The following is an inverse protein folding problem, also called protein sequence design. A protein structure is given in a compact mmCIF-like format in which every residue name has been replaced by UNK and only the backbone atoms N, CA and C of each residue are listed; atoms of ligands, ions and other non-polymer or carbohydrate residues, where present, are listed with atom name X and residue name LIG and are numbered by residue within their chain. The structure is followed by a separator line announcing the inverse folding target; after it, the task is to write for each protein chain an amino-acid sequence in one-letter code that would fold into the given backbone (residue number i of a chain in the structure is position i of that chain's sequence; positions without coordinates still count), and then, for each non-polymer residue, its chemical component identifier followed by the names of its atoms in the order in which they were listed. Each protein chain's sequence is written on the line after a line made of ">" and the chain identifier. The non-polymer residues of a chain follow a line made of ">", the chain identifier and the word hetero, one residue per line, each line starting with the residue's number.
data_IF_639643039551
#
_entry.id   IF_639643039551
#
_cell.length_a   1.000
_cell.length_b   1.000
_cell.length_c   1.000
_cell.angle_alpha   90.00
_cell.angle_beta   90.00
_cell.angle_gamma   90.00
#
_symmetry.space_group_name_H-M   'P 1'
#
loop_
_entity.id
_entity.type
_entity.pdbx_description
1 polymer ?
#
# COMPACT_ATOMS: atom_id res chain seq x y z
N UNK A 1 41.66 -17.64 -47.84
CA UNK A 1 40.89 -16.41 -47.16
C UNK A 1 39.98 -15.92 -47.64
N UNK A 2 38.92 -16.68 -47.13
CA UNK A 2 37.78 -15.67 -47.71
C UNK A 2 37.49 -14.07 -46.87
N UNK A 3 37.43 -13.47 -47.14
CA UNK A 3 37.04 -11.95 -47.10
C UNK A 3 35.56 -11.82 -47.30
N UNK A 4 35.39 -11.49 -45.75
CA UNK A 4 33.41 -11.03 -45.46
C UNK A 4 33.77 -9.65 -45.45
N UNK A 5 33.50 -9.15 -46.72
CA UNK A 5 32.25 -7.80 -46.57
C UNK A 5 31.56 -7.08 -45.71
N UNK A 6 32.00 -6.42 -45.07
CA UNK A 6 31.40 -5.88 -43.74
C UNK A 6 30.79 -4.41 -44.25
N UNK A 7 29.67 -4.75 -44.70
CA UNK A 7 29.01 -3.86 -44.83
C UNK A 7 28.26 -2.81 -43.85
N UNK A 8 28.55 -1.62 -43.70
CA UNK A 8 28.51 -0.28 -42.68
C UNK A 8 27.03 -0.12 -42.53
N UNK A 9 26.36 0.32 -41.93
CA UNK A 9 25.05 0.48 -41.69
C UNK A 9 24.92 2.08 -42.31
N UNK A 10 24.02 2.04 -42.69
CA UNK A 10 23.56 3.87 -43.41
C UNK A 10 23.38 4.64 -42.15
N UNK A 11 23.75 5.89 -42.59
CA UNK A 11 23.60 7.11 -41.87
C UNK A 11 21.75 7.25 -41.24
N UNK A 12 21.05 7.12 -42.61
CA UNK A 12 19.61 7.26 -42.80
C UNK A 12 18.78 5.96 -42.27
N UNK A 13 19.32 4.62 -42.60
CA UNK A 13 18.96 3.65 -41.76
C UNK A 13 19.02 3.80 -40.09
N UNK A 14 19.83 3.81 -39.49
CA UNK A 14 19.73 4.68 -38.05
C UNK A 14 18.91 5.70 -37.88
N UNK A 15 19.03 6.89 -38.56
CA UNK A 15 17.78 8.16 -38.12
C UNK A 15 16.43 7.43 -38.12
N UNK A 16 16.22 6.61 -39.40
CA UNK A 16 14.83 6.16 -39.55
C UNK A 16 14.48 5.50 -37.81
N UNK A 17 15.28 5.02 -37.38
CA UNK A 17 14.98 3.68 -36.16
C UNK A 17 15.09 4.64 -35.31
N UNK A 18 15.62 5.75 -35.14
CA UNK A 18 15.71 6.56 -33.86
C UNK A 18 14.37 7.54 -33.77
N UNK A 19 13.88 7.61 -35.09
CA UNK A 19 12.44 8.25 -34.77
C UNK A 19 11.70 7.38 -34.35
N UNK A 20 11.27 5.76 -35.21
CA UNK A 20 9.94 4.85 -34.84
C UNK A 20 10.35 5.18 -33.19
N UNK A 21 11.25 4.49 -33.18
CA UNK A 21 11.83 4.45 -31.33
C UNK A 21 11.12 5.73 -30.44
N UNK A 22 11.38 6.38 -31.10
CA UNK A 22 10.69 7.75 -30.70
C UNK A 22 9.26 8.18 -30.58
N UNK A 23 8.77 7.89 -31.48
CA UNK A 23 7.06 8.13 -31.72
C UNK A 23 6.62 7.06 -30.92
N UNK A 24 7.35 5.23 -31.00
CA UNK A 24 6.86 4.73 -29.90
C UNK A 24 6.60 4.50 -28.71
N UNK A 25 8.39 5.47 -27.75
CA UNK A 25 8.47 6.00 -26.67
C UNK A 25 6.56 6.77 -26.19
N UNK A 26 6.59 7.96 -27.10
CA UNK A 26 6.36 9.01 -26.94
C UNK A 26 4.95 8.52 -26.81
N UNK A 27 3.78 7.45 -27.44
CA UNK A 27 2.47 6.63 -26.79
C UNK A 27 2.66 5.94 -25.75
N UNK A 28 4.07 4.95 -25.40
CA UNK A 28 4.09 3.85 -25.18
C UNK A 28 4.43 4.66 -22.99
N UNK A 29 5.26 5.64 -23.05
CA UNK A 29 5.56 6.25 -21.41
C UNK A 29 4.30 6.44 -20.46
N UNK A 30 3.47 6.78 -21.38
CA UNK A 30 2.47 7.08 -20.42
C UNK A 30 1.29 6.49 -19.81
N UNK A 31 1.12 5.41 -20.61
CA UNK A 31 0.07 4.23 -20.68
C UNK A 31 0.80 3.32 -19.45
N UNK A 32 2.33 3.29 -20.02
CA UNK A 32 2.99 2.67 -18.53
C UNK A 32 3.36 2.62 -17.22
N UNK A 33 2.78 4.41 -17.32
CA UNK A 33 2.43 4.92 -15.65
C UNK A 33 1.45 4.37 -15.13
N UNK A 34 0.31 4.86 -15.35
CA UNK A 34 -0.67 4.80 -15.42
C UNK A 34 -1.52 3.29 -14.96
N UNK A 35 -0.99 2.21 -16.03
CA UNK A 35 -0.96 0.88 -15.40
C UNK A 35 -0.09 0.48 -14.16
N UNK A 36 0.89 0.69 -14.03
CA UNK A 36 1.59 0.71 -12.64
C UNK A 36 1.17 1.24 -11.50
N UNK A 37 0.49 2.35 -11.42
CA UNK A 37 -0.17 3.03 -10.43
C UNK A 37 -1.58 1.79 -9.74
N UNK A 38 -2.41 1.85 -11.33
CA UNK A 38 -3.26 0.80 -11.16
C UNK A 38 -2.78 -0.87 -10.32
N UNK A 39 -1.33 -1.26 -10.65
CA UNK A 39 -1.31 -2.54 -10.10
C UNK A 39 -0.84 -2.15 -9.14
N UNK A 40 -0.19 -1.09 -8.30
CA UNK A 40 0.60 -1.16 -7.37
C UNK A 40 -1.11 -1.21 -6.42
N UNK A 41 -2.43 0.08 -7.13
CA UNK A 41 -3.75 -0.39 -6.03
C UNK A 41 -3.98 -1.67 -6.25
N UNK A 42 -4.24 -2.33 -6.99
CA UNK A 42 -4.70 -3.87 -6.89
C UNK A 42 -3.86 -4.41 -5.98
N UNK A 43 -2.89 -4.38 -6.12
CA UNK A 43 -2.04 -5.55 -4.81
C UNK A 43 -2.24 -5.02 -3.79
N UNK A 44 -2.28 -3.44 -3.27
CA UNK A 44 -2.78 -3.39 -1.83
C UNK A 44 -3.79 -3.69 -1.62
N UNK A 45 -5.17 -3.56 -2.40
CA UNK A 45 -6.20 -4.15 -1.99
C UNK A 45 -6.32 -5.79 -2.13
N UNK A 46 -5.65 -6.29 -2.26
CA UNK A 46 -5.16 -8.00 -2.56
C UNK A 46 -5.15 -7.96 -0.85
N UNK A 47 -3.46 -7.37 -0.11
CA UNK A 47 -3.01 -7.43 0.84
C UNK A 47 -3.81 -7.10 2.04
N UNK A 48 -4.72 -6.09 1.82
CA UNK A 48 -5.80 -5.90 2.89
C UNK A 48 -6.81 -7.02 2.67
N UNK A 49 -7.43 -7.30 1.95
CA UNK A 49 -8.21 -8.52 1.77
C UNK A 49 -7.61 -9.86 2.45
N UNK A 50 -6.38 -10.06 1.99
CA UNK A 50 -5.89 -10.85 2.82
C UNK A 50 -5.39 -11.01 4.35
N UNK A 51 -5.00 -9.93 5.13
CA UNK A 51 -4.83 -9.44 6.10
C UNK A 51 -6.58 -9.30 6.60
N UNK A 52 -7.18 -9.36 6.49
CA UNK A 52 -8.44 -8.70 7.08
C UNK A 52 -9.16 -10.45 7.24
N UNK A 53 -8.45 -11.55 6.73
CA UNK A 53 -8.67 -13.19 6.97
C UNK A 53 -7.63 -13.75 8.06
N UNK A 54 -6.80 -12.95 7.73
CA UNK A 54 -5.51 -13.71 8.28
C UNK A 54 -5.27 -13.30 9.86
N UNK A 55 -5.32 -12.07 9.63
CA UNK A 55 -5.52 -11.87 11.63
C UNK A 55 -6.60 -12.32 12.58
N UNK A 56 -7.84 -12.47 12.34
CA UNK A 56 -8.83 -13.43 12.95
C UNK A 56 -8.50 -14.63 13.30
N UNK A 57 -7.76 -15.72 11.63
CA UNK A 57 -7.62 -16.80 12.08
C UNK A 57 -6.39 -16.94 12.99
N UNK A 58 -5.72 -15.73 12.81
CA UNK A 58 -3.89 -16.24 13.87
C UNK A 58 -4.33 -16.30 14.76
N UNK A 59 -5.40 -14.94 15.12
CA UNK A 59 -5.69 -14.74 17.06
C UNK A 59 -6.45 -15.73 17.67
N UNK A 60 -7.07 -16.42 16.83
CA UNK A 60 -7.99 -17.47 17.45
C UNK A 60 -7.11 -18.90 17.43
N UNK A 61 -6.04 -18.99 16.52
CA UNK A 61 -5.16 -20.11 16.36
C UNK A 61 -4.25 -20.09 17.33
N UNK A 62 -3.66 -18.50 17.88
CA UNK A 62 -2.72 -18.68 19.05
C UNK A 62 -3.65 -18.25 20.24
N UNK A 63 -4.53 -18.28 20.13
CA UNK A 63 -5.29 -17.96 21.59
C UNK A 63 -4.72 -16.57 21.93
N UNK A 64 -4.54 -15.51 20.85
CA UNK A 64 -3.61 -14.11 21.09
C UNK A 64 -5.21 -13.38 22.11
N UNK A 65 -4.94 -12.43 22.98
CA UNK A 65 -5.40 -11.45 23.46
C UNK A 65 -5.86 -10.15 22.34
N UNK A 66 -6.74 -9.93 21.95
CA UNK A 66 -6.51 -8.61 21.21
C UNK A 66 -6.41 -7.13 21.71
N UNK A 67 -7.16 -7.31 22.89
CA UNK A 67 -7.55 -6.19 24.17
C UNK A 67 -6.03 -5.68 25.09
N UNK A 68 -5.22 -6.71 24.52
CA UNK A 68 -3.82 -6.43 25.19
C UNK A 68 -2.94 -5.25 24.65
N UNK A 69 -2.74 -4.43 25.44
CA UNK A 69 -1.52 -3.38 25.17
C UNK A 69 -0.06 -3.32 24.63
N UNK A 70 0.10 -4.73 24.78
CA UNK A 70 1.52 -5.48 24.05
C UNK A 70 0.92 -6.07 23.00
N UNK A 71 1.96 -5.65 21.95
CA UNK A 71 1.84 -6.96 21.15
C UNK A 71 2.33 -8.19 21.24
N UNK A 72 1.68 -9.52 20.48
CA UNK A 72 2.58 -11.07 20.70
C UNK A 72 3.72 -11.16 20.94
N UNK A 73 4.57 -11.79 21.57
CA UNK A 73 5.76 -12.12 21.62
C UNK A 73 6.03 -11.95 20.20
N UNK A 74 7.75 -11.65 20.03
CA UNK A 74 8.47 -11.68 19.06
C UNK A 74 8.36 -10.26 18.53
N UNK A 75 7.67 -9.50 18.53
CA UNK A 75 7.20 -8.31 17.44
C UNK A 75 6.98 -6.95 18.42
N UNK A 76 7.32 -6.22 18.26
CA UNK A 76 7.37 -4.32 18.34
C UNK A 76 6.45 -3.89 18.66
N UNK A 77 5.25 -4.26 17.89
CA UNK A 77 4.12 -3.31 17.86
C UNK A 77 3.00 -4.49 17.47
N UNK A 78 1.57 -3.67 17.50
CA UNK A 78 0.46 -4.93 16.62
C UNK A 78 0.55 -4.36 15.53
N UNK A 79 1.25 -3.23 14.95
CA UNK A 79 1.12 -3.35 13.64
C UNK A 79 2.56 -3.68 12.54
N UNK A 80 3.51 -4.37 13.12
CA UNK A 80 4.44 -5.14 13.18
C UNK A 80 3.92 -6.40 13.11
N UNK A 81 3.22 -6.92 13.71
CA UNK A 81 2.54 -8.31 14.19
C UNK A 81 1.46 -8.41 12.99
N UNK A 82 0.58 -6.81 12.59
CA UNK A 82 0.56 -7.41 11.19
C UNK A 82 0.44 -7.40 10.16
N UNK A 83 1.44 -6.76 9.81
CA UNK A 83 1.93 -6.69 8.58
C UNK A 83 3.16 -8.62 8.14
N UNK A 84 3.42 -9.17 9.15
CA UNK A 84 4.10 -10.42 9.54
C UNK A 84 2.80 -11.49 9.36
N UNK A 85 1.82 -11.28 9.96
CA UNK A 85 0.35 -11.98 9.52
C UNK A 85 -0.01 -12.11 8.60
N UNK A 86 0.20 -10.87 8.07
CA UNK A 86 -0.63 -10.55 6.31
C UNK A 86 0.87 -11.40 5.11
N UNK A 87 1.61 -11.49 5.69
CA UNK A 87 2.95 -11.92 4.81
C UNK A 87 3.02 -11.17 3.68
N UNK A 88 2.89 -9.35 4.21
CA UNK A 88 2.97 -8.05 3.28
C UNK A 88 4.39 -7.32 3.26
N UNK A 89 4.69 -7.35 1.94
CA UNK A 89 6.01 -6.20 2.12
C UNK A 89 5.81 -5.14 2.74
N UNK A 90 7.27 -4.73 3.61
CA UNK A 90 7.83 -3.81 4.50
C UNK A 90 7.94 -2.78 3.68
N UNK A 91 8.24 -2.93 1.98
CA UNK A 91 8.38 -1.56 1.60
C UNK A 91 6.82 -1.17 0.82
N UNK A 92 5.76 -1.40 1.15
CA UNK A 92 4.84 -1.26 0.51
C UNK A 92 3.68 -0.81 1.60
N UNK A 93 4.35 -1.40 2.70
CA UNK A 93 3.49 -1.14 4.19
C UNK A 93 4.57 -1.04 5.34
N UNK A 94 3.66 -0.16 6.23
CA UNK A 94 4.19 -0.07 7.68
C UNK A 94 3.29 0.42 8.34
N UNK A 95 4.07 0.77 9.87
CA UNK A 95 3.19 0.58 10.96
C UNK A 95 2.79 2.03 11.01
N UNK A 96 1.41 2.87 11.45
CA UNK A 96 1.22 3.66 12.13
C UNK A 96 0.26 4.77 10.70
N UNK A 97 0.00 5.82 11.12
CA UNK A 97 -0.98 7.09 10.48
C UNK A 97 -1.83 7.50 11.42
N UNK A 98 -1.03 8.84 11.88
CA UNK A 98 -1.87 9.78 12.60
C UNK A 98 -2.55 9.86 13.65
N UNK A 99 -2.21 9.91 15.12
CA UNK A 99 -3.05 10.23 16.31
C UNK A 99 -3.28 8.85 16.89
N UNK A 100 -2.59 8.85 18.00
CA UNK A 100 -3.00 7.59 19.28
C UNK A 100 -2.98 5.96 18.80
N UNK A 101 -3.38 5.63 17.31
CA UNK A 101 -3.05 4.17 16.93
C UNK A 101 -1.81 3.73 16.64
N UNK A 102 -0.71 4.79 16.94
CA UNK A 102 0.72 4.49 16.04
C UNK A 102 1.22 3.43 16.33
N UNK A 103 1.18 2.16 16.93
CA UNK A 103 1.68 0.76 17.01
C UNK A 103 0.79 -0.38 16.77
N UNK A 104 -1.27 0.02 16.27
CA UNK A 104 -1.78 -0.98 16.46
C UNK A 104 -2.48 -0.77 15.00
N UNK A 105 -2.12 -0.12 14.08
CA UNK A 105 -2.60 0.18 12.79
C UNK A 105 -1.18 -0.14 11.72
N UNK A 106 -2.14 -0.13 10.76
CA UNK A 106 -1.11 -0.75 9.34
C UNK A 106 -1.82 0.55 8.40
N UNK A 107 -0.78 0.93 7.78
CA UNK A 107 -1.11 1.76 6.64
C UNK A 107 -0.35 1.65 5.12
N UNK A 108 -0.46 1.61 3.98
CA UNK A 108 0.33 1.33 2.87
C UNK A 108 1.09 2.70 2.48
N UNK A 109 2.62 2.30 1.76
CA UNK A 109 2.98 3.42 1.09
C UNK A 109 2.91 3.75 0.23
N UNK A 110 2.96 4.69 -0.47
CA UNK A 110 2.85 5.24 -1.96
C UNK A 110 3.55 6.14 -2.39
N UNK A 111 3.55 6.96 -3.28
CA UNK A 111 3.95 8.38 -3.89
C UNK A 111 3.14 9.44 -3.02
N UNK A 112 3.71 9.93 -1.70
CA UNK A 112 2.72 11.27 -1.38
C UNK A 112 3.44 12.35 -2.00
N UNK A 113 3.29 13.47 -2.25
CA UNK A 113 3.63 14.76 -2.36
C UNK A 113 4.07 15.52 -0.95
N UNK A 114 5.23 15.34 -0.54
CA UNK A 114 5.66 16.38 0.60
C UNK A 114 5.35 18.07 0.06
N UNK A 115 4.41 18.94 1.69
CA UNK A 115 3.88 20.11 1.69
C UNK A 115 5.02 20.91 1.42
N UNK A 116 4.93 21.40 -0.16
CA UNK A 116 6.12 22.10 -0.53
C UNK A 116 7.45 21.98 -1.61
N UNK A 117 7.50 20.85 -2.14
CA UNK A 117 8.12 20.25 -3.14
C UNK A 117 7.88 19.71 -4.16
N UNK A 118 8.24 19.45 -5.44
CA UNK A 118 8.09 18.85 -6.91
C UNK A 118 8.64 17.26 -6.68
N UNK A 119 8.80 16.91 -5.08
CA UNK A 119 9.33 15.66 -5.43
C UNK A 119 8.53 14.77 -4.32
N UNK A 120 7.57 13.73 -5.23
CA UNK A 120 7.24 12.82 -4.93
C UNK A 120 8.24 12.00 -3.69
N UNK A 121 7.81 11.85 -2.42
CA UNK A 121 8.57 11.09 -1.48
C UNK A 121 7.69 9.81 -1.15
N UNK A 122 8.41 8.49 -0.31
CA UNK A 122 7.13 7.85 -0.06
C UNK A 122 7.04 8.10 1.05
N UNK A 123 5.27 7.71 1.19
CA UNK A 123 4.87 7.98 2.44
C UNK A 123 3.71 7.22 2.79
N UNK A 124 2.98 7.27 3.92
CA UNK A 124 1.91 6.66 4.12
C UNK A 124 0.70 7.09 3.83
N UNK A 125 -0.24 6.71 3.40
CA UNK A 125 -1.26 7.08 3.07
C UNK A 125 -2.55 6.92 4.12
N UNK A 126 -2.30 6.98 5.56
CA UNK A 126 -2.70 6.89 6.90
C UNK A 126 -3.17 5.17 7.24
N UNK A 127 -3.61 5.10 9.01
CA UNK A 127 -3.81 4.14 8.96
C UNK A 127 -5.28 3.63 8.58
N UNK A 128 -4.91 2.54 7.86
CA UNK A 128 -6.08 2.03 7.02
C UNK A 128 -6.73 0.48 7.82
N UNK A 129 -6.20 -0.20 8.39
CA UNK A 129 -6.39 -1.49 9.19
C UNK A 129 -5.30 -1.41 10.61
N UNK A 130 -6.83 -1.45 11.86
CA UNK A 130 -6.00 -0.95 13.04
C UNK A 130 -6.97 -2.12 13.78
N UNK A 131 -6.33 -2.66 15.14
CA UNK A 131 -6.66 -3.44 15.92
C UNK A 131 -7.10 -2.25 17.44
N UNK A 132 -8.11 -2.18 17.58
CA UNK A 132 -8.58 -0.89 18.61
C UNK A 132 -8.46 -1.82 20.04
N UNK A 133 -8.63 -0.71 21.28
CA UNK A 133 -8.63 -1.38 22.73
C UNK A 133 -9.64 -2.46 22.68
N UNK A 134 -10.70 -2.50 21.88
CA UNK A 134 -11.88 -3.07 22.23
C UNK A 134 -11.87 -4.51 21.58
N UNK A 135 -10.47 -4.69 20.82
CA UNK A 135 -10.05 -6.10 20.65
C UNK A 135 -11.06 -6.13 19.35
N UNK A 136 -11.47 -5.18 18.47
CA UNK A 136 -12.04 -5.02 16.74
C UNK A 136 -10.64 -4.99 16.20
N UNK A 137 -10.64 -5.58 14.89
CA UNK A 137 -10.14 -5.29 13.59
C UNK A 137 -11.14 -4.32 12.52
N UNK A 138 -10.79 -3.24 12.72
CA UNK A 138 -11.27 -1.79 11.51
C UNK A 138 -10.37 -1.85 10.48
N UNK A 139 -11.14 -2.02 9.53
CA UNK A 139 -10.68 -1.47 8.17
C UNK A 139 -11.45 -0.27 8.03
N UNK A 140 -11.38 0.96 7.93
CA UNK A 140 -11.64 2.25 7.14
C UNK A 140 -10.95 2.86 6.40
N UNK A 141 -11.62 2.60 5.07
CA UNK A 141 -11.16 3.44 4.11
C UNK A 141 -10.88 4.92 3.91
N UNK A 142 -11.81 5.21 5.16
CA UNK A 142 -11.96 7.08 5.21
C UNK A 142 -10.80 7.25 5.62
N UNK A 143 -10.42 6.73 6.35
CA UNK A 143 -8.61 6.42 7.10
C UNK A 143 -7.64 7.09 6.17
N UNK A 144 -7.59 6.40 4.91
CA UNK A 144 -6.62 6.80 3.54
C UNK A 144 -6.68 8.58 3.64
N UNK A 145 -5.95 9.51 4.43
CA UNK A 145 -5.84 10.89 4.64
C UNK A 145 -4.92 10.77 3.67
N UNK A 146 -4.68 11.68 2.80
CA UNK A 146 -3.75 11.92 1.71
C UNK A 146 -2.50 12.94 2.39
N UNK A 147 -1.69 12.46 3.43
CA UNK A 147 -1.31 13.36 4.55
C UNK A 147 -1.57 14.29 5.36
N UNK A 148 -1.78 14.72 6.75
CA UNK A 148 -2.24 15.57 7.84
C UNK A 148 -2.34 16.63 7.08
N UNK A 149 -3.86 17.13 7.64
CA UNK A 149 -4.67 18.38 7.76
C UNK A 149 -3.60 19.65 6.90
N UNK A 150 -3.63 19.79 5.78
CA UNK A 150 -3.50 20.53 4.87
C UNK A 150 -4.45 20.86 3.85
N UNK A 151 -5.49 21.41 4.61
CA UNK A 151 -5.70 22.71 2.93
C UNK A 151 -5.44 22.31 1.49
N UNK A 152 -6.57 21.40 1.02
CA UNK A 152 -6.55 21.70 -0.63
C UNK A 152 -5.37 22.62 -1.69
N UNK A 153 -4.69 21.50 -1.99
CA UNK A 153 -3.68 21.89 -3.81
C UNK A 153 -2.50 21.86 -3.16
N UNK A 154 -1.98 20.52 -3.91
CA UNK A 154 -0.85 19.89 -3.86
C UNK A 154 -0.56 18.58 -4.20
N UNK A 155 -0.86 18.16 -5.45
CA UNK A 155 -0.91 17.20 -6.33
C UNK A 155 -0.76 15.61 -4.77
N UNK A 156 -2.04 15.51 -4.55
CA UNK A 156 -2.51 14.25 -4.12
C UNK A 156 -1.84 12.95 -4.57
N UNK A 157 -1.22 11.94 -3.41
CA UNK A 157 -0.11 10.98 -3.98
C UNK A 157 -1.81 10.06 -4.41
N UNK A 158 -1.03 9.98 -6.23
CA UNK A 158 -2.11 9.37 -7.21
C UNK A 158 -2.53 7.81 -6.26
N UNK A 159 -1.50 7.39 -5.69
CA UNK A 159 -1.80 5.91 -5.43
C UNK A 159 -3.04 5.52 -4.55
N UNK A 160 -2.77 6.83 -3.16
CA UNK A 160 -3.44 6.79 -1.60
C UNK A 160 -5.08 7.49 -2.28
N UNK A 161 -4.80 8.25 -3.45
CA UNK A 161 -6.53 8.75 -4.49
C UNK A 161 -7.19 7.83 -4.48
N UNK A 162 -6.11 6.79 -5.48
CA UNK A 162 -6.97 6.07 -6.51
C UNK A 162 -7.39 4.62 -5.61
N UNK A 163 -6.30 4.32 -4.19
CA UNK A 163 -6.64 3.07 -3.46
C UNK A 163 -8.08 3.11 -2.82
N UNK A 164 -8.41 4.91 -1.92
CA UNK A 164 -9.57 5.08 -1.39
C UNK A 164 -10.82 5.20 -2.20
N UNK A 165 -10.36 5.70 -3.45
CA UNK A 165 -11.45 6.20 -4.49
C UNK A 165 -11.99 4.32 -5.14
N UNK A 166 -11.05 3.33 -4.75
CA UNK A 166 -11.13 1.91 -5.19
C UNK A 166 -12.20 1.19 -4.21
N UNK A 167 -12.73 2.03 -3.31
CA UNK A 167 -13.94 1.74 -2.00
C UNK A 167 -14.82 2.55 -2.38
N UNK A 168 -15.84 1.85 -2.55
CA UNK A 168 -17.48 2.34 -2.60
C UNK A 168 -17.70 3.53 -1.21
N UNK A 169 -18.60 4.10 -1.16
CA UNK A 169 -19.15 4.67 0.82
C UNK A 169 -19.64 3.84 0.97
N UNK A 170 -19.08 3.80 2.58
CA UNK A 170 -19.62 2.24 3.48
C UNK A 170 -18.67 1.49 3.53
N UNK A 171 -17.73 0.98 2.79
CA UNK A 171 -17.12 -0.20 2.60
C UNK A 171 -16.15 -0.17 3.82
N UNK A 172 -16.48 0.48 5.12
CA UNK A 172 -15.64 0.21 6.26
C UNK A 172 -16.07 -1.05 6.68
N UNK A 173 -14.97 -2.25 7.58
CA UNK A 173 -15.17 -3.23 8.34
C UNK A 173 -15.04 -3.42 9.66
N UNK A 174 -15.83 -3.89 10.88
CA UNK A 174 -15.76 -3.82 12.21
C UNK A 174 -15.67 -5.76 12.53
N UNK A 175 -14.43 -6.11 12.89
CA UNK A 175 -14.37 -7.33 13.04
C UNK A 175 -13.94 -7.75 14.55
N UNK A 176 -15.05 -8.39 15.33
CA UNK A 176 -14.66 -8.46 16.92
C UNK A 176 -13.18 -9.55 16.74
N UNK A 177 -12.42 -9.40 17.37
CA UNK A 177 -11.57 -10.64 17.63
C UNK A 177 -11.52 -10.84 19.06
N UNK A 178 -12.03 -10.23 19.78
CA UNK A 178 -11.92 -10.82 21.71
C UNK A 178 -13.27 -11.38 21.51
N UNK A 179 -13.58 -12.32 22.18
CA UNK A 179 -15.07 -13.48 22.46
C UNK A 179 -15.17 -12.08 23.89
N UNK A 180 -16.73 -12.06 23.34
CA UNK A 180 -17.86 -11.30 24.03
C UNK A 180 -18.13 -12.32 25.13
N UNK A 181 -17.57 -12.14 26.00
CA UNK A 181 -17.74 -12.73 27.18
C UNK A 181 -17.06 -14.15 27.89
N UNK A 182 -16.68 -13.74 28.81
CA UNK A 182 -15.84 -15.06 29.48
C UNK A 182 -16.77 -16.58 29.22
N UNK A 183 -15.89 -17.63 28.78
CA UNK A 183 -16.79 -18.63 28.87
C UNK A 183 -15.88 -19.11 29.81
N UNK A 184 -15.55 -18.84 31.45
CA UNK A 184 -15.40 -19.56 32.26
C UNK A 184 -15.98 -20.80 32.49
N UNK A 185 -15.29 -21.85 32.15
CA UNK A 185 -15.31 -22.78 32.91
C UNK A 185 -15.75 -23.11 34.06
#
# INVERSE_FOLDING_TARGET
>A
MKNVNRSGFSMIELVFVIVILGVLAAVAVPRFVTTRTDAQVAMARSDIATVLKAIPARVFAENIDPTSSTAPDGFSTWGEWMIDTGGMDKSRWAVGGNGAIGTRGIQPLGNVQSRGGAVATTGGCGAVINIDTDGNLIFDPKNINLAGGATQGGNDGVFCKNLRDSYPSNSNRIIPLATTGAVKF
#
